data_IF_553665995096
#
_entry.id   IF_553665995096
#
_cell.length_a   1.000
_cell.length_b   1.000
_cell.length_c   1.000
_cell.angle_alpha   90.00
_cell.angle_beta   90.00
_cell.angle_gamma   90.00
#
_symmetry.space_group_name_H-M   'P 1'
#
loop_
_entity.id
_entity.type
_entity.pdbx_description
1 polymer ?
#
# COMPACT_ATOMS: atom_id res chain seq x y z
N UNK A 1 -31.75 -32.90 0.43
CA UNK A 1 -30.95 -32.12 1.81
C UNK A 1 -29.30 -32.06 0.93
N UNK A 2 -28.98 -32.37 -0.65
CA UNK A 2 -27.52 -32.11 -0.82
C UNK A 2 -27.33 -30.64 -1.07
N UNK A 3 -28.44 -30.44 -1.92
CA UNK A 3 -28.25 -29.06 -2.51
C UNK A 3 -28.02 -28.08 -1.66
N UNK A 4 -28.61 -27.20 -0.56
CA UNK A 4 -28.06 -26.60 0.14
C UNK A 4 -27.16 -26.02 0.85
N UNK A 5 -26.66 -27.34 1.02
CA UNK A 5 -25.06 -26.93 1.66
C UNK A 5 -24.08 -26.96 0.77
N UNK A 6 -24.43 -27.07 -0.54
CA UNK A 6 -23.67 -26.57 -1.89
C UNK A 6 -23.57 -24.82 -1.89
N UNK A 7 -24.76 -24.15 -1.56
CA UNK A 7 -24.91 -23.06 -2.37
C UNK A 7 -24.10 -22.31 -0.97
N UNK A 8 -24.38 -22.91 -0.10
CA UNK A 8 -23.74 -21.88 1.66
C UNK A 8 -22.18 -21.73 1.22
N UNK A 9 -21.56 -23.03 0.67
CA UNK A 9 -20.48 -23.29 0.36
C UNK A 9 -19.78 -22.42 -0.57
N UNK A 10 -20.47 -21.93 -1.43
CA UNK A 10 -20.36 -21.07 -2.57
C UNK A 10 -20.13 -19.59 -2.27
N UNK A 11 -21.09 -19.25 -1.37
CA UNK A 11 -20.99 -17.43 -0.82
C UNK A 11 -20.31 -17.54 -0.04
N UNK A 12 -19.43 -18.38 0.36
CA UNK A 12 -18.04 -18.36 1.49
C UNK A 12 -17.09 -18.14 0.72
N UNK A 13 -17.00 -18.58 -0.44
CA UNK A 13 -15.71 -19.02 -1.43
C UNK A 13 -16.09 -17.97 -1.72
N UNK A 14 -16.68 -16.84 -2.46
CA UNK A 14 -16.95 -15.88 -2.96
C UNK A 14 -16.97 -14.16 -2.48
N UNK A 15 -16.75 -14.59 -0.80
CA UNK A 15 -16.72 -13.37 0.19
C UNK A 15 -14.81 -13.52 0.63
N UNK A 16 -14.38 -14.87 0.09
CA UNK A 16 -12.89 -14.40 0.46
C UNK A 16 -11.52 -13.98 -0.78
N UNK A 17 -12.37 -13.55 -2.08
CA UNK A 17 -11.83 -12.99 -3.10
C UNK A 17 -12.17 -11.33 -3.58
N UNK A 18 -12.63 -10.69 -2.07
CA UNK A 18 -12.39 -9.18 -2.16
C UNK A 18 -10.87 -8.73 -1.78
N UNK A 19 -10.30 -9.62 -1.12
CA UNK A 19 -8.59 -9.01 -0.67
C UNK A 19 -7.47 -9.75 -1.24
N UNK A 20 -7.65 -9.27 -2.72
CA UNK A 20 -6.39 -9.05 -3.64
C UNK A 20 -6.23 -8.51 -2.86
N UNK A 21 -4.52 -8.11 -2.52
CA UNK A 21 -3.81 -7.26 -2.03
C UNK A 21 -3.83 -6.22 -3.43
N UNK A 22 -4.35 -5.32 -3.20
CA UNK A 22 -4.29 -3.84 -4.17
C UNK A 22 -2.49 -3.69 -3.65
N UNK A 23 -1.31 -3.69 -4.96
CA UNK A 23 -0.22 -3.30 -5.41
C UNK A 23 0.03 -2.20 -4.52
N UNK A 24 0.54 -1.90 -3.33
CA UNK A 24 0.51 -0.66 -2.02
C UNK A 24 2.67 -0.31 -2.39
N UNK A 25 2.61 0.55 -3.24
CA UNK A 25 4.48 0.75 -3.02
C UNK A 25 4.64 1.20 -2.09
N UNK A 26 6.26 1.31 -1.70
CA UNK A 26 6.61 1.49 -0.07
C UNK A 26 6.77 3.01 -0.17
N UNK A 27 7.41 3.56 -1.32
CA UNK A 27 7.63 4.98 -1.53
C UNK A 27 6.75 5.79 -1.41
N UNK A 28 5.31 5.56 -1.66
CA UNK A 28 4.20 6.31 -1.09
C UNK A 28 4.12 6.40 0.02
N UNK A 29 4.36 6.15 0.98
CA UNK A 29 4.25 6.46 2.25
C UNK A 29 5.43 7.15 2.80
N UNK A 30 6.63 7.54 2.17
CA UNK A 30 7.90 8.32 2.63
C UNK A 30 7.88 10.01 2.48
N UNK A 31 8.02 10.49 3.39
CA UNK A 31 8.27 11.82 3.44
C UNK A 31 8.86 12.92 2.03
N UNK A 32 9.65 11.63 1.39
CA UNK A 32 10.08 12.38 0.59
C UNK A 32 9.56 11.79 -0.75
N UNK A 33 8.42 11.17 -0.71
CA UNK A 33 8.03 10.54 -1.72
C UNK A 33 6.83 11.12 -2.60
N UNK A 34 5.96 10.88 -3.65
CA UNK A 34 5.45 11.57 -4.75
C UNK A 34 4.60 11.79 -3.46
N UNK A 35 3.78 11.38 -2.64
CA UNK A 35 2.19 11.26 -2.04
C UNK A 35 1.88 12.92 -1.27
N UNK A 36 3.25 12.81 -0.47
CA UNK A 36 4.23 13.92 0.10
C UNK A 36 4.36 15.00 -0.59
N UNK A 37 4.98 14.91 -1.45
CA UNK A 37 5.57 15.69 -2.35
C UNK A 37 4.29 16.68 -3.17
N UNK A 38 3.41 15.69 -3.47
CA UNK A 38 2.10 16.68 -3.91
C UNK A 38 1.30 17.05 -2.47
N UNK A 39 1.12 16.63 -1.67
CA UNK A 39 1.07 17.31 -0.45
C UNK A 39 1.54 18.30 -0.23
N UNK A 40 2.97 18.81 0.17
CA UNK A 40 3.76 20.22 -0.08
C UNK A 40 3.13 20.97 -0.82
N UNK A 41 3.23 20.46 -2.22
CA UNK A 41 2.57 21.39 -3.25
C UNK A 41 1.45 21.66 -2.98
N UNK A 42 0.34 21.26 -2.70
CA UNK A 42 -1.03 21.40 -2.37
C UNK A 42 -1.20 22.35 -1.21
N UNK A 43 -0.63 22.67 -0.30
CA UNK A 43 -0.08 23.78 0.76
C UNK A 43 0.38 24.96 0.10
N UNK A 44 1.58 25.00 -0.52
CA UNK A 44 1.94 25.98 -1.37
C UNK A 44 1.06 26.89 -1.83
N UNK A 45 -0.01 25.79 -2.73
CA UNK A 45 -0.55 26.58 -4.04
C UNK A 45 -1.95 26.98 -3.72
N UNK A 46 -2.29 26.48 -2.40
CA UNK A 46 -3.83 26.12 -1.79
C UNK A 46 -4.51 25.71 -2.66
N UNK A 47 -4.51 24.51 -3.12
CA UNK A 47 -5.38 23.41 -3.84
C UNK A 47 -5.47 22.28 -3.56
N UNK A 48 -6.03 21.93 -2.56
CA UNK A 48 -6.35 20.37 -2.49
C UNK A 48 -5.99 19.37 -4.09
N UNK A 49 -6.42 19.88 -5.38
CA UNK A 49 -6.56 18.93 -6.12
C UNK A 49 -5.44 18.35 -6.36
N UNK A 50 -4.13 18.61 -5.97
CA UNK A 50 -2.63 18.33 -6.29
C UNK A 50 -2.71 16.86 -5.63
N UNK A 51 -3.49 16.62 -4.14
CA UNK A 51 -3.65 15.52 -3.44
C UNK A 51 -4.55 14.48 -3.91
N UNK A 52 -6.13 15.06 -4.15
CA UNK A 52 -7.00 14.23 -4.76
C UNK A 52 -7.19 13.32 -5.08
N UNK A 53 -6.20 13.35 -6.81
CA UNK A 53 -5.28 11.96 -7.70
C UNK A 53 -4.97 11.01 -6.35
N UNK A 54 -4.85 11.23 -5.41
CA UNK A 54 -3.66 9.93 -4.26
C UNK A 54 -4.42 9.16 -4.15
N UNK A 55 -5.94 9.43 -3.70
CA UNK A 55 -7.48 8.65 -3.13
C UNK A 55 -8.68 8.40 -4.17
N UNK A 56 -8.83 7.27 -3.49
CA UNK A 56 -10.55 6.83 -3.97
C UNK A 56 -11.77 8.36 -4.45
N UNK A 57 -11.96 7.97 -4.77
CA UNK A 57 -13.54 9.47 -5.29
C UNK A 57 -13.83 9.58 -3.45
N UNK A 58 -14.12 7.67 -3.20
CA UNK A 58 -15.32 8.49 -1.69
C UNK A 58 -14.41 8.93 -0.34
N UNK A 59 -13.09 9.28 -0.35
CA UNK A 59 -11.94 9.45 0.52
C UNK A 59 -12.04 10.90 0.33
N UNK A 60 -12.36 11.64 -1.33
CA UNK A 60 -12.25 12.64 -1.50
C UNK A 60 -12.69 14.29 -0.61
N UNK A 61 -13.61 13.88 0.05
CA UNK A 61 -14.34 14.57 1.08
C UNK A 61 -13.63 14.87 2.14
N UNK A 62 -12.76 13.81 2.93
CA UNK A 62 -12.31 13.47 3.95
C UNK A 62 -10.80 14.08 3.58
N UNK A 63 -10.06 14.12 2.77
CA UNK A 63 -9.22 14.51 2.48
C UNK A 63 -8.74 15.72 2.51
N UNK A 64 -9.99 16.55 1.44
CA UNK A 64 -10.47 18.31 1.81
C UNK A 64 -10.84 18.54 2.93
N UNK A 65 -11.69 18.29 3.44
CA UNK A 65 -11.94 18.18 4.88
C UNK A 65 -10.74 18.50 5.98
N UNK A 66 -9.48 17.55 5.87
CA UNK A 66 -8.30 17.95 6.58
C UNK A 66 -7.63 18.80 5.66
N UNK A 67 -7.41 18.52 4.37
CA UNK A 67 -6.57 20.12 3.93
C UNK A 67 -6.93 21.29 4.59
N UNK A 68 -8.44 21.87 4.55
CA UNK A 68 -9.41 22.83 4.88
C UNK A 68 -8.73 23.26 6.47
N UNK A 69 -8.91 22.58 6.97
CA UNK A 69 -8.39 22.75 8.39
C UNK A 69 -7.07 22.97 8.86
N UNK A 70 -5.84 21.99 7.90
CA UNK A 70 -4.75 22.73 7.78
C UNK A 70 -4.61 23.87 7.61
N UNK A 71 -4.71 24.13 6.26
CA UNK A 71 -4.28 25.70 5.52
C UNK A 71 -5.52 26.74 7.17
N UNK A 72 -6.36 26.46 7.26
CA UNK A 72 -6.82 27.52 8.69
C UNK A 72 -5.78 27.59 9.75
N UNK A 73 -5.45 27.18 10.43
CA UNK A 73 -4.25 26.55 11.18
C UNK A 73 -2.86 27.06 11.08
N UNK A 74 -2.29 26.65 9.71
CA UNK A 74 -0.66 26.45 9.65
C UNK A 74 0.09 27.91 9.88
N UNK A 75 -0.60 28.89 9.14
CA UNK A 75 -0.07 30.16 9.73
C UNK A 75 -0.70 30.85 11.01
N UNK A 76 -1.01 30.11 12.12
CA UNK A 76 -0.95 31.05 13.29
C UNK A 76 0.25 30.66 14.24
N UNK A 77 1.57 29.55 14.38
CA UNK A 77 3.24 29.90 14.69
C UNK A 77 3.72 29.07 13.29
N UNK A 78 5.10 29.07 13.98
CA UNK A 78 5.72 27.78 13.15
C UNK A 78 5.42 26.27 13.64
N UNK A 79 5.39 26.29 14.74
CA UNK A 79 4.23 24.77 15.75
C UNK A 79 3.13 24.63 15.12
N UNK A 80 2.26 25.65 15.15
CA UNK A 80 1.01 24.85 14.00
C UNK A 80 1.51 24.80 13.04
N UNK A 81 2.48 25.14 12.33
CA UNK A 81 2.33 25.10 10.66
C UNK A 81 3.09 23.53 10.46
N UNK A 82 4.09 23.10 11.38
CA UNK A 82 4.30 21.79 11.66
C UNK A 82 3.33 20.87 12.19
N UNK A 83 2.39 21.12 13.34
CA UNK A 83 1.20 19.80 13.44
C UNK A 83 0.47 19.93 12.70
N UNK A 84 -0.11 20.53 11.84
CA UNK A 84 -0.96 21.10 10.99
C UNK A 84 -0.63 20.31 9.46
N UNK A 85 0.53 20.21 9.13
CA UNK A 85 1.49 19.76 7.61
C UNK A 85 1.38 18.62 8.23
N UNK A 86 1.86 17.91 9.44
CA UNK A 86 2.20 16.51 9.81
C UNK A 86 0.84 16.01 9.92
N UNK A 87 -0.24 16.30 10.71
CA UNK A 87 -1.50 15.83 10.63
C UNK A 87 -2.40 15.80 9.04
N UNK A 88 -1.89 16.44 8.38
CA UNK A 88 -2.22 16.61 6.98
C UNK A 88 -1.81 15.58 6.52
N UNK A 89 -0.02 15.03 6.64
CA UNK A 89 0.29 14.13 5.89
C UNK A 89 0.79 12.78 6.16
N UNK A 90 0.11 12.04 7.66
CA UNK A 90 -0.48 11.28 8.36
C UNK A 90 -1.54 10.47 7.83
N UNK A 91 -2.76 11.99 7.62
CA UNK A 91 -3.79 11.23 7.16
C UNK A 91 -3.91 10.84 5.99
N UNK A 92 -3.40 12.07 4.90
CA UNK A 92 -3.17 11.57 3.41
C UNK A 92 -2.77 10.73 2.82
N UNK A 93 -1.50 9.68 3.86
CA UNK A 93 -0.79 8.81 3.51
C UNK A 93 -1.54 7.48 4.28
N UNK A 94 -2.56 7.65 5.58
CA UNK A 94 -3.18 6.59 5.95
C UNK A 94 -4.16 6.09 5.03
N UNK A 95 -4.98 7.69 4.29
CA UNK A 95 -6.20 7.01 3.20
C UNK A 95 -5.21 6.40 1.93
N UNK A 96 -4.23 6.91 1.52
CA UNK A 96 -3.82 6.79 0.22
C UNK A 96 -3.91 5.07 0.37
N UNK A 97 -2.31 4.45 1.69
CA UNK A 97 -2.49 3.44 1.89
C UNK A 97 -3.70 2.62 2.13
N UNK A 98 -4.59 2.94 1.99
CA UNK A 98 -6.25 2.24 2.83
C UNK A 98 -6.31 1.96 1.28
N UNK A 99 -7.04 3.38 0.16
CA UNK A 99 -6.78 3.18 -1.16
C UNK A 99 -6.13 1.51 -1.67
N UNK A 100 -5.05 1.65 -1.62
CA UNK A 100 -4.23 0.80 -1.61
C UNK A 100 -4.20 -0.55 -0.73
N UNK A 101 -5.42 -0.65 -0.55
CA UNK A 101 -5.76 -1.97 0.79
C UNK A 101 -4.48 -2.37 1.56
N UNK A 102 -3.52 -1.56 1.66
CA UNK A 102 -2.25 -1.51 2.99
C UNK A 102 -2.64 -1.00 4.24
N UNK A 103 -2.18 -1.75 4.96
CA UNK A 103 -1.95 -0.88 6.69
C UNK A 103 -0.82 0.35 6.36
N UNK A 104 -1.88 1.47 7.34
CA UNK A 104 -0.89 2.79 7.58
C UNK A 104 -0.03 2.21 8.70
N UNK A 105 1.28 2.55 8.45
CA UNK A 105 2.20 2.28 9.26
C UNK A 105 3.09 3.62 10.09
N UNK A 106 2.90 4.53 9.62
CA UNK A 106 3.26 6.10 9.89
C UNK A 106 3.77 6.14 8.80
N UNK A 107 4.14 7.30 8.65
CA UNK A 107 4.89 8.33 7.39
C UNK A 107 6.21 7.77 7.68
N UNK A 108 7.43 7.48 6.66
CA UNK A 108 8.16 7.13 6.90
C UNK A 108 9.09 8.27 6.98
N UNK A 109 10.44 8.75 7.71
CA UNK A 109 11.29 9.76 7.34
C UNK A 109 12.02 10.36 6.61
N UNK A 110 12.23 11.35 6.52
CA UNK A 110 12.91 11.68 4.99
C UNK A 110 14.34 10.90 5.61
N UNK A 111 14.66 10.48 4.17
CA UNK A 111 16.35 9.77 3.82
C UNK A 111 15.90 8.39 4.21
N UNK A 112 14.34 7.95 4.16
CA UNK A 112 13.97 6.16 3.71
C UNK A 112 14.98 5.76 3.22
N UNK A 113 15.67 4.63 3.17
CA UNK A 113 16.03 4.04 1.43
C UNK A 113 15.12 3.13 1.18
N UNK A 114 14.80 3.61 -0.08
CA UNK A 114 13.72 3.10 -0.75
C UNK A 114 14.28 2.57 -2.28
N UNK A 115 13.59 1.20 -2.76
CA UNK A 115 14.52 0.47 -3.71
C UNK A 115 15.00 1.06 -4.96
N UNK A 116 16.03 0.27 -5.14
CA UNK A 116 16.60 1.40 -6.18
C UNK A 116 15.97 1.45 -7.47
N UNK A 117 15.21 0.42 -8.07
CA UNK A 117 14.56 0.18 -8.97
C UNK A 117 13.60 1.30 -9.30
N UNK A 118 12.90 1.36 -7.72
CA UNK A 118 11.70 2.41 -7.73
C UNK A 118 12.12 4.10 -7.88
N UNK A 119 13.47 4.44 -7.13
CA UNK A 119 14.02 5.48 -7.32
C UNK A 119 14.93 6.19 -9.23
N UNK A 120 15.50 4.63 -9.90
CA UNK A 120 15.26 4.71 -10.94
C UNK A 120 14.03 4.53 -11.97
N UNK A 121 13.24 4.31 -11.25
CA UNK A 121 11.81 4.64 -11.99
C UNK A 121 10.78 6.56 -11.91
N UNK A 122 11.08 6.28 -11.02
CA UNK A 122 10.85 8.14 -10.75
C UNK A 122 11.45 8.95 -11.38
N UNK A 123 13.13 8.94 -11.28
CA UNK A 123 14.28 9.32 -12.00
C UNK A 123 13.86 9.26 -14.12
N UNK A 124 13.56 8.16 -14.05
CA UNK A 124 12.81 7.85 -15.45
C UNK A 124 11.77 9.14 -16.03
N UNK A 125 10.72 9.20 -15.11
CA UNK A 125 9.47 9.94 -15.43
C UNK A 125 10.11 11.26 -15.77
N UNK A 126 11.16 11.74 -14.64
CA UNK A 126 12.05 12.97 -14.86
C UNK A 126 12.18 13.46 -15.40
N UNK A 127 13.67 12.75 -16.11
CA UNK A 127 14.26 12.98 -17.39
C UNK A 127 13.85 12.67 -18.51
N UNK A 128 11.99 12.07 -18.33
CA UNK A 128 11.54 11.65 -19.86
C UNK A 128 12.43 10.57 -20.74
N UNK A 129 13.31 9.85 -20.02
CA UNK A 129 13.37 8.69 -20.56
C UNK A 129 13.85 7.21 -20.03
N UNK A 130 14.14 5.92 -20.82
CA UNK A 130 14.49 4.79 -19.38
C UNK A 130 15.86 4.71 -18.81
N UNK A 131 16.69 5.94 -19.30
CA UNK A 131 18.29 5.03 -18.76
C UNK A 131 18.35 5.34 -17.50
N UNK A 132 18.07 6.00 -16.80
CA UNK A 132 17.89 5.54 -15.16
C UNK A 132 17.70 3.94 -14.39
N UNK A 133 16.68 3.74 -15.48
CA UNK A 133 15.92 1.64 -15.44
C UNK A 133 17.76 0.69 -16.40
N UNK A 134 18.56 1.43 -16.80
CA UNK A 134 19.53 0.60 -17.81
C UNK A 134 20.50 -0.78 -16.48
N UNK A 135 20.52 -1.24 -17.06
CA UNK A 135 21.12 -2.37 -16.13
C UNK A 135 20.39 -2.92 -14.70
N UNK A 136 19.25 -2.01 -14.49
CA UNK A 136 18.72 -2.35 -12.94
C UNK A 136 17.05 -3.61 -13.44
N UNK A 137 16.80 -3.32 -14.95
CA UNK A 137 15.67 -4.42 -15.19
C UNK A 137 16.21 -5.53 -16.49
N UNK A 138 15.74 -6.69 -16.59
CA UNK A 138 16.63 -7.77 -17.00
C UNK A 138 15.45 -7.11 -18.37
N UNK A 139 16.17 -7.54 -19.22
CA UNK A 139 16.40 -7.14 -21.00
C UNK A 139 15.32 -7.52 -21.70
N UNK A 140 14.19 -8.90 -21.09
CA UNK A 140 13.12 -9.58 -21.64
C UNK A 140 11.81 -8.54 -20.91
N UNK A 141 12.04 -7.78 -19.84
CA UNK A 141 10.99 -6.38 -19.18
C UNK A 141 10.97 -5.10 -19.69
N UNK A 142 12.34 -5.23 -20.62
CA UNK A 142 12.62 -3.43 -21.40
C UNK A 142 11.13 -3.68 -22.47
N UNK A 143 10.76 -4.34 -23.21
CA UNK A 143 9.31 -3.78 -23.96
C UNK A 143 8.08 -3.43 -22.77
N UNK A 144 8.14 -4.40 -21.69
CA UNK A 144 6.70 -3.87 -21.25
C UNK A 144 7.23 -2.54 -20.67
N UNK A 145 8.20 -2.80 -20.29
CA UNK A 145 8.19 -1.13 -19.05
C UNK A 145 8.66 -0.24 -20.17
N UNK A 146 8.76 -0.27 -21.49
CA UNK A 146 8.73 0.92 -22.54
C UNK A 146 7.42 1.35 -22.38
N UNK A 147 6.35 0.27 -23.18
CA UNK A 147 5.38 0.45 -22.96
C UNK A 147 4.59 1.61 -21.72
N UNK A 148 4.67 1.02 -20.56
CA UNK A 148 3.91 1.61 -19.51
C UNK A 148 4.90 2.86 -19.36
N UNK A 149 5.90 3.46 -19.33
CA UNK A 149 6.40 4.44 -19.28
C UNK A 149 6.01 5.26 -20.15
N UNK A 150 5.86 4.93 -21.67
CA UNK A 150 4.89 5.53 -22.83
C UNK A 150 3.70 6.11 -22.31
N UNK A 151 3.02 4.81 -21.12
CA UNK A 151 1.59 5.46 -21.27
C UNK A 151 1.84 6.38 -19.98
N UNK A 152 2.58 6.16 -18.89
CA UNK A 152 3.21 7.72 -18.01
C UNK A 152 3.15 8.71 -19.09
N UNK A 153 4.41 8.45 -18.91
CA UNK A 153 4.19 10.14 -20.48
C UNK A 153 3.29 10.81 -20.87
N UNK A 154 2.27 10.38 -21.97
CA UNK A 154 1.39 10.50 -22.43
C UNK A 154 0.14 11.08 -21.28
N UNK A 155 0.23 11.13 -19.93
CA UNK A 155 -0.61 11.47 -19.22
C UNK A 155 -0.13 11.94 -18.09
N UNK A 156 1.17 12.44 -18.12
CA UNK A 156 2.25 13.24 -17.17
C UNK A 156 1.33 14.92 -16.87
N UNK A 157 1.27 15.74 -18.20
CA UNK A 157 0.96 16.94 -18.50
C UNK A 157 -1.14 17.21 -18.19
N UNK A 158 -1.68 16.50 -17.12
CA UNK A 158 -2.36 16.84 -16.75
C UNK A 158 -2.88 17.90 -16.60
N UNK A 159 -4.28 18.48 -16.35
CA UNK A 159 -4.57 19.66 -15.66
C UNK A 159 -4.90 19.15 -13.76
N UNK A 160 -4.22 20.12 -13.68
CA UNK A 160 -4.56 19.78 -12.13
C UNK A 160 -5.99 19.54 -11.20
N UNK A 161 -6.72 20.57 -11.99
CA UNK A 161 -8.07 20.86 -11.61
C UNK A 161 -8.80 19.61 -11.92
N UNK A 162 -8.85 18.54 -12.93
CA UNK A 162 -8.94 17.60 -13.60
C UNK A 162 -8.28 16.36 -12.03
N UNK A 163 -8.80 16.42 -11.59
CA UNK A 163 -8.65 15.58 -10.72
C UNK A 163 -9.30 13.18 -11.37
N UNK A 164 -9.75 13.82 -12.47
CA UNK A 164 -9.94 12.23 -12.72
C UNK A 164 -8.62 11.69 -13.65
N UNK A 165 -8.43 13.08 -14.20
CA UNK A 165 -6.72 12.79 -15.28
C UNK A 165 -5.86 12.56 -14.39
N UNK A 166 -6.00 13.36 -13.69
CA UNK A 166 -4.54 13.26 -12.21
C UNK A 166 -4.78 12.25 -11.66
N UNK A 167 -5.83 10.50 -11.77
CA UNK A 167 -5.83 9.56 -11.51
C UNK A 167 -5.30 8.61 -12.12
N UNK A 168 -5.74 9.07 -13.46
CA UNK A 168 -5.32 7.99 -14.84
C UNK A 168 -3.84 8.36 -14.75
N UNK A 169 -3.24 9.15 -14.50
CA UNK A 169 -1.94 9.56 -14.19
C UNK A 169 -1.09 8.71 -13.18
N UNK A 170 -1.84 8.61 -11.75
CA UNK A 170 -1.37 7.82 -10.78
C UNK A 170 -1.44 6.49 -10.97
N UNK A 171 -2.56 6.01 -11.47
CA UNK A 171 -2.63 4.63 -11.54
C UNK A 171 -1.59 3.86 -12.54
N UNK A 172 -1.60 5.23 -14.15
CA UNK A 172 -0.14 4.69 -14.92
C UNK A 172 1.10 4.95 -14.25
N UNK A 173 1.25 5.54 -13.30
CA UNK A 173 2.75 5.73 -12.93
C UNK A 173 3.14 4.91 -12.05
N UNK A 174 1.91 4.44 -10.61
CA UNK A 174 2.07 3.12 -10.03
C UNK A 174 2.46 1.85 -10.21
N UNK A 175 1.54 1.86 -11.64
CA UNK A 175 1.91 0.17 -12.37
C UNK A 175 2.97 0.39 -13.52
N UNK A 176 3.82 1.79 -13.37
CA UNK A 176 5.27 1.19 -13.91
C UNK A 176 5.99 1.52 -13.06
N UNK A 177 6.15 2.04 -11.70
CA UNK A 177 6.68 1.57 -10.36
C UNK A 177 6.69 0.57 -9.79
N UNK A 178 5.80 -0.30 -9.95
CA UNK A 178 5.80 -1.73 -9.55
C UNK A 178 6.59 -2.48 -10.88
N UNK A 179 6.50 -2.47 -11.60
CA UNK A 179 6.75 -3.26 -12.86
C UNK A 179 8.16 -3.08 -12.77
N UNK A 180 8.71 -1.94 -12.24
CA UNK A 180 10.35 -1.73 -12.71
C UNK A 180 10.51 -1.98 -11.45
N UNK A 181 10.03 -2.21 -10.19
CA UNK A 181 10.44 -3.03 -9.07
C UNK A 181 10.45 -4.03 -8.73
N UNK A 182 10.08 -4.67 -9.91
CA UNK A 182 9.80 -6.64 -9.93
C UNK A 182 8.80 -7.08 -8.44
N UNK A 183 7.75 -5.67 -8.05
CA UNK A 183 6.72 -6.19 -7.53
C UNK A 183 5.84 -7.12 -8.28
N UNK A 184 5.59 -8.46 -8.56
CA UNK A 184 5.05 -9.10 -9.28
C UNK A 184 3.22 -8.79 -9.39
N UNK A 185 3.46 -8.36 -10.56
CA UNK A 185 1.87 -8.73 -10.86
C UNK A 185 1.64 -9.98 -11.21
N UNK A 186 1.09 -10.81 -9.79
CA UNK A 186 0.27 -11.84 -10.24
C UNK A 186 -0.89 -11.98 -11.41
N UNK A 187 -0.23 -11.78 -12.33
CA UNK A 187 -1.21 -11.56 -13.90
C UNK A 187 -1.22 -13.20 -14.35
N UNK A 188 -2.14 -13.80 -14.16
CA UNK A 188 -2.05 -15.22 -14.68
C UNK A 188 -1.86 -15.66 -16.24
N UNK A 189 -0.47 -16.26 -15.95
CA UNK A 189 -0.70 -17.66 -16.91
C UNK A 189 0.11 -19.02 -16.44
N UNK A 190 -0.85 -19.54 -15.91
CA UNK A 190 -0.37 -21.30 -15.82
C UNK A 190 1.18 -21.38 -16.62
N UNK A 191 1.83 -22.06 -16.20
CA UNK A 191 2.50 -23.00 -16.84
C UNK A 191 3.20 -23.72 -15.54
N UNK A 192 2.58 -25.18 -15.26
CA UNK A 192 3.08 -25.90 -14.23
C UNK A 192 4.77 -26.87 -14.51
N UNK A 193 5.51 -26.80 -13.87
CA UNK A 193 6.40 -27.32 -13.67
C UNK A 193 6.70 -27.71 -12.33
N UNK A 194 6.54 -28.45 -11.48
CA UNK A 194 6.57 -29.47 -10.37
C UNK A 194 8.12 -30.14 -10.24
N UNK A 195 8.84 -30.06 -9.66
CA UNK A 195 10.52 -30.25 -9.07
C UNK A 195 10.20 -30.17 -7.38
N UNK A 196 9.81 -31.52 -6.51
CA UNK A 196 10.34 -31.91 -5.39
C UNK A 196 11.70 -32.24 -5.34
N UNK A 197 12.27 -31.39 -4.54
CA UNK A 197 13.83 -31.78 -3.83
C UNK A 197 13.45 -32.04 -1.97
N UNK A 198 13.71 -33.10 -1.93
CA UNK A 198 13.83 -33.63 -0.43
C UNK A 198 15.08 -32.29 0.50
N UNK A 199 14.75 -31.83 1.34
CA UNK A 199 15.84 -31.20 2.22
C UNK A 199 16.22 -32.27 3.46
N UNK A 200 16.72 -33.24 3.29
CA UNK A 200 17.13 -33.43 4.89
C UNK A 200 18.48 -32.68 5.50
N UNK A 201 18.14 -33.23 6.90
CA UNK A 201 18.80 -32.33 8.12
C UNK A 201 19.79 -32.37 8.21
N UNK A 202 20.49 -31.17 8.66
CA UNK A 202 21.55 -31.14 9.66
C UNK A 202 21.91 -29.50 10.56
N UNK A 203 21.38 -29.60 11.59
CA UNK A 203 21.58 -28.58 12.45
C UNK A 203 23.07 -29.03 13.00
N UNK A 204 23.62 -27.95 13.17
CA UNK A 204 24.83 -27.88 13.78
C UNK A 204 25.07 -26.24 14.61
N UNK A 205 24.67 -26.31 16.10
CA UNK A 205 24.65 -25.45 16.81
C UNK A 205 25.81 -24.36 17.10
N UNK A 206 26.19 -22.88 17.01
CA UNK A 206 26.92 -22.42 17.80
C UNK A 206 26.42 -21.44 19.26
N UNK A 207 26.29 -21.41 20.13
CA UNK A 207 25.77 -20.62 20.94
C UNK A 207 26.54 -19.09 21.15
N UNK A 208 26.22 -18.18 21.43
CA UNK A 208 26.56 -17.46 22.32
C UNK A 208 25.03 -16.38 22.72
N UNK A 209 25.86 -15.76 24.02
CA UNK A 209 24.32 -15.38 25.10
C UNK A 209 24.22 -14.13 24.50
N UNK A 210 22.53 -14.22 25.17
CA UNK A 210 22.52 -12.04 25.21
C UNK A 210 21.08 -12.57 26.55
N UNK A 211 21.09 -12.06 27.73
CA UNK A 211 20.44 -11.92 28.55
C UNK A 211 19.13 -11.92 28.95
N UNK A 212 18.15 -12.48 30.02
CA UNK A 212 17.07 -12.27 30.45
C UNK A 212 15.95 -11.19 29.91
N UNK A 213 14.85 -10.93 29.47
CA UNK A 213 13.97 -11.05 29.00
C UNK A 213 12.63 -11.76 29.43
N UNK A 214 11.71 -11.63 30.23
CA UNK A 214 10.82 -12.91 30.08
C UNK A 214 9.91 -12.90 29.48
N UNK A 215 9.19 -13.33 28.55
CA UNK A 215 8.64 -14.30 27.56
C UNK A 215 7.66 -14.44 28.09
N UNK A 216 6.58 -13.69 27.67
CA UNK A 216 5.14 -14.36 28.27
C UNK A 216 4.90 -15.77 27.29
N UNK A 217 4.86 -17.10 27.22
CA UNK A 217 4.13 -18.03 26.61
C UNK A 217 3.33 -17.84 26.08
N UNK A 218 3.36 -17.91 24.45
CA UNK A 218 2.09 -18.28 23.66
C UNK A 218 1.13 -18.90 23.81
N UNK A 219 1.17 -20.50 24.81
CA UNK A 219 0.12 -20.70 25.44
C UNK A 219 -1.03 -20.15 26.00
N UNK A 220 -0.81 -18.77 26.57
CA UNK A 220 -1.96 -18.85 27.49
C UNK A 220 -2.73 -17.33 26.29
N UNK A 221 -2.67 -17.76 25.10
CA UNK A 221 -3.53 -16.96 24.02
C UNK A 221 -4.43 -17.90 23.42
N UNK A 222 -4.20 -19.04 23.61
CA UNK A 222 -5.34 -20.24 23.24
C UNK A 222 -5.94 -20.28 24.47
N UNK A 223 -5.88 -19.51 25.58
CA UNK A 223 -7.37 -19.96 26.84
C UNK A 223 -8.51 -18.90 26.12
N UNK A 224 -7.99 -17.58 25.78
CA UNK A 224 -8.80 -16.71 25.37
C UNK A 224 -10.21 -17.07 24.36
N UNK A 225 -9.58 -18.35 23.30
CA UNK A 225 -10.22 -18.57 22.57
C UNK A 225 -11.40 -19.13 22.76
N UNK A 226 -11.61 -20.28 23.77
CA UNK A 226 -12.22 -21.51 24.22
C UNK A 226 -13.40 -21.17 24.76
N UNK A 227 -12.80 -19.89 25.54
CA UNK A 227 -13.95 -19.45 26.96
C UNK A 227 -15.33 -18.36 25.92
N UNK A 228 -15.07 -17.98 25.08
CA UNK A 228 -16.04 -17.23 23.98
C UNK A 228 -16.66 -18.12 23.19
N UNK A 229 -16.14 -19.80 22.79
CA UNK A 229 -16.82 -20.64 22.09
C UNK A 229 -18.08 -21.23 22.80
N UNK A 230 -17.45 -21.55 24.32
CA UNK A 230 -18.65 -22.28 25.35
C UNK A 230 -19.84 -21.17 25.28
N UNK A 231 -19.73 -19.87 25.73
CA UNK A 231 -20.52 -19.00 26.11
C UNK A 231 -21.11 -18.36 25.15
N UNK A 232 -21.02 -18.62 24.04
CA UNK A 232 -21.77 -18.24 22.63
C UNK A 232 -22.84 -19.67 22.53
N UNK A 233 -22.31 -21.10 22.34
CA UNK A 233 -23.42 -22.16 22.67
C UNK A 233 -24.00 -21.98 23.46
N UNK A 234 -24.19 -21.60 24.57
CA UNK A 234 -24.76 -21.58 25.88
C UNK A 234 -25.62 -20.20 25.41
N UNK A 235 -25.42 -19.62 24.91
CA UNK A 235 -26.25 -18.12 24.59
C UNK A 235 -27.50 -18.34 23.92
N UNK A 236 -27.27 -18.99 22.84
CA UNK A 236 -27.86 -19.53 21.50
C UNK A 236 -29.08 -20.79 22.02
N UNK A 237 -28.53 -21.65 22.50
CA UNK A 237 -29.51 -22.39 23.53
C UNK A 237 -30.87 -22.03 24.16
N UNK A 238 -30.09 -20.98 25.23
CA UNK A 238 -31.17 -20.27 25.75
C UNK A 238 -31.94 -19.48 25.09
N UNK A 239 -31.75 -19.10 24.29
CA UNK A 239 -32.58 -17.67 23.49
C UNK A 239 -33.45 -18.80 22.97
N UNK A 240 -33.70 -20.02 22.25
CA UNK A 240 -34.20 -20.39 21.02
C UNK A 240 -35.34 -21.44 22.19
N UNK A 241 -35.82 -21.58 23.42
CA UNK A 241 -36.64 -21.91 23.68
C UNK A 241 -37.39 -21.08 24.62
#
# INVERSE_FOLDING_TARGET
>A
MKKSKIISSLLVALTLIVSLPTMASAHCDTMDGPTITDAKKAIENNNANYVLKWVTPENEKEVSTIFDLTMKVKDLSPEAKKLSENYFFENLVRIHREGEGAPFTGVKPSGTVIDPKEAAADKSIEAGNLSPLENLVENDKIPELKERFEKVMSLKDYDVNDVKAGREYVEAYVGFIHFAAEEEEEGAHHESESHVVEAENSVEKNHDKAEDLPVIPWSLAGIFSLSTLILGIAYHKKASK
#
